data_IF_604167946239
#
_entry.id   IF_604167946239
#
_cell.length_a   1.000
_cell.length_b   1.000
_cell.length_c   1.000
_cell.angle_alpha   90.00
_cell.angle_beta   90.00
_cell.angle_gamma   90.00
#
_symmetry.space_group_name_H-M   'P 1'
#
loop_
_entity.id
_entity.type
_entity.pdbx_description
1 polymer ?
#
# COMPACT_ATOMS: atom_id res chain seq x y z
N UNK A 1 -29.00 17.09 -58.97
CA UNK A 1 -29.16 15.90 -60.28
C UNK A 1 -28.51 17.04 -61.68
N UNK A 2 -27.77 17.34 -62.40
CA UNK A 2 -27.56 17.91 -63.31
C UNK A 2 -28.77 17.33 -64.56
N UNK A 3 -29.47 17.82 -65.39
CA UNK A 3 -30.01 17.01 -66.48
C UNK A 3 -28.76 17.21 -67.56
N UNK A 4 -29.10 16.12 -68.01
CA UNK A 4 -27.48 15.72 -69.32
C UNK A 4 -27.78 17.36 -70.53
N UNK A 5 -26.64 17.92 -70.60
CA UNK A 5 -26.70 18.77 -71.69
C UNK A 5 -27.47 18.58 -72.65
N UNK A 6 -27.93 17.22 -73.08
CA UNK A 6 -28.55 17.38 -74.81
C UNK A 6 -30.32 17.84 -74.57
N UNK A 7 -30.91 17.89 -73.18
CA UNK A 7 -32.49 18.39 -73.05
C UNK A 7 -33.25 18.66 -73.88
N UNK A 8 -31.93 20.41 -74.19
CA UNK A 8 -32.61 21.69 -74.35
C UNK A 8 -33.19 21.13 -75.93
N UNK A 9 -33.00 20.11 -77.11
CA UNK A 9 -33.94 19.84 -78.06
C UNK A 9 -34.50 18.39 -78.19
N UNK A 10 -35.58 18.61 -77.96
CA UNK A 10 -36.38 17.78 -78.10
C UNK A 10 -37.18 17.95 -79.54
N UNK A 11 -37.13 17.07 -80.34
CA UNK A 11 -37.55 17.61 -81.71
C UNK A 11 -38.55 16.67 -82.10
N UNK A 12 -38.93 15.43 -81.30
CA UNK A 12 -39.68 14.65 -81.04
C UNK A 12 -40.45 13.93 -79.94
N UNK A 13 -41.33 13.46 -79.38
CA UNK A 13 -42.17 13.08 -78.21
C UNK A 13 -41.07 11.53 -78.06
N UNK A 14 -40.97 10.77 -79.16
CA UNK A 14 -40.32 9.26 -78.99
C UNK A 14 -39.31 9.11 -78.54
N UNK A 15 -38.36 10.12 -78.76
CA UNK A 15 -36.84 10.33 -78.21
C UNK A 15 -36.87 10.56 -76.30
N UNK A 16 -38.02 10.99 -75.93
CA UNK A 16 -37.97 10.87 -74.09
C UNK A 16 -38.64 9.46 -73.81
N UNK A 17 -38.87 8.60 -74.25
CA UNK A 17 -39.08 7.21 -74.02
C UNK A 17 -38.14 6.40 -73.61
N UNK A 18 -36.97 7.16 -73.91
CA UNK A 18 -35.39 6.14 -73.93
C UNK A 18 -35.07 6.88 -72.79
N UNK A 19 -35.82 7.81 -71.77
CA UNK A 19 -35.24 8.40 -70.50
C UNK A 19 -35.99 8.29 -69.47
N UNK A 20 -37.48 7.51 -69.83
CA UNK A 20 -38.01 6.53 -68.35
C UNK A 20 -37.48 5.74 -67.59
N UNK A 21 -36.95 6.10 -67.33
CA UNK A 21 -35.86 5.01 -65.62
C UNK A 21 -37.44 5.32 -65.17
N UNK A 22 -38.14 3.84 -64.09
CA UNK A 22 -38.79 3.51 -63.61
C UNK A 22 -39.62 4.46 -62.14
N UNK A 23 -38.58 5.62 -62.02
CA UNK A 23 -38.68 6.49 -61.09
C UNK A 23 -39.14 7.62 -60.64
N UNK A 24 -38.78 7.95 -62.78
CA UNK A 24 -39.74 9.31 -63.00
C UNK A 24 -40.04 9.37 -63.93
N UNK A 25 -41.30 10.05 -63.43
CA UNK A 25 -42.70 10.18 -64.69
C UNK A 25 -41.93 11.64 -64.99
N UNK A 26 -42.46 11.33 -66.47
CA UNK A 26 -42.01 12.37 -67.70
C UNK A 26 -42.77 12.86 -68.36
N UNK A 27 -43.41 14.29 -68.57
CA UNK A 27 -44.48 14.90 -68.71
C UNK A 27 -44.08 16.11 -70.05
N UNK A 28 -44.37 15.87 -71.63
CA UNK A 28 -44.23 16.88 -71.87
C UNK A 28 -45.55 17.86 -73.01
N UNK A 29 -45.37 19.04 -72.13
CA UNK A 29 -46.34 19.83 -72.25
C UNK A 29 -46.62 21.02 -73.07
N UNK A 30 -47.62 21.46 -73.95
CA UNK A 30 -47.24 22.38 -75.22
C UNK A 30 -47.62 23.84 -74.52
N UNK A 31 -46.95 24.86 -75.16
CA UNK A 31 -47.29 26.39 -74.66
C UNK A 31 -48.51 26.59 -74.53
N UNK A 32 -49.80 26.20 -74.66
CA UNK A 32 -51.30 26.20 -74.51
C UNK A 32 -51.90 25.29 -73.09
N UNK A 33 -50.58 24.56 -72.59
CA UNK A 33 -50.76 23.66 -71.37
C UNK A 33 -51.56 22.07 -71.46
N UNK A 34 -51.72 21.98 -73.05
CA UNK A 34 -51.86 20.66 -73.76
C UNK A 34 -50.47 19.72 -73.09
N UNK A 35 -50.99 18.54 -72.87
CA UNK A 35 -49.99 17.25 -72.66
C UNK A 35 -49.73 16.79 -74.25
N UNK A 36 -48.84 16.99 -74.65
CA UNK A 36 -48.01 16.46 -75.60
C UNK A 36 -47.78 14.56 -76.01
N UNK A 37 -47.07 14.75 -74.29
CA UNK A 37 -46.81 13.08 -74.18
C UNK A 37 -46.36 13.22 -73.01
N UNK A 38 -46.93 11.97 -71.82
CA UNK A 38 -46.54 11.19 -70.46
C UNK A 38 -46.23 9.93 -70.64
N UNK A 39 -45.22 10.01 -69.50
CA UNK A 39 -44.58 8.68 -69.60
C UNK A 39 -45.37 7.56 -68.95
N UNK A 40 -46.23 8.08 -68.05
CA UNK A 40 -47.09 7.15 -66.80
C UNK A 40 -48.14 7.11 -67.16
N UNK A 41 -48.93 7.50 -68.50
CA UNK A 41 -50.20 6.83 -68.93
C UNK A 41 -50.49 7.56 -70.27
N UNK A 42 -51.06 6.86 -70.73
CA UNK A 42 -51.58 7.19 -71.95
C UNK A 42 -53.04 7.89 -72.10
N UNK A 43 -53.84 8.24 -70.79
CA UNK A 43 -54.95 8.73 -71.23
C UNK A 43 -54.57 10.33 -71.26
N UNK A 44 -55.65 10.40 -71.58
CA UNK A 44 -55.88 12.31 -72.01
C UNK A 44 -56.14 12.76 -70.64
N UNK A 45 -55.07 13.75 -70.39
CA UNK A 45 -55.56 14.64 -69.32
C UNK A 45 -55.51 15.93 -69.46
N UNK A 46 -56.09 16.52 -68.43
CA UNK A 46 -56.58 18.24 -68.53
C UNK A 46 -55.29 18.97 -68.51
N UNK A 47 -55.44 20.13 -68.88
CA UNK A 47 -55.06 20.85 -69.26
C UNK A 47 -53.98 21.69 -68.24
N UNK A 48 -52.72 21.69 -67.97
CA UNK A 48 -51.63 21.84 -67.03
C UNK A 48 -51.37 23.55 -66.67
N UNK A 49 -51.81 24.00 -67.81
CA UNK A 49 -51.21 25.59 -67.63
C UNK A 49 -51.52 26.27 -66.16
N UNK A 50 -52.35 25.69 -65.96
CA UNK A 50 -52.75 26.30 -64.03
C UNK A 50 -51.83 25.77 -62.93
N UNK A 51 -50.96 25.10 -63.33
CA UNK A 51 -49.70 24.39 -62.23
C UNK A 51 -48.76 25.16 -62.00
N UNK A 52 -48.21 25.39 -60.69
CA UNK A 52 -47.53 26.25 -60.27
C UNK A 52 -46.16 26.39 -60.89
N UNK A 53 -45.89 24.89 -61.06
CA UNK A 53 -44.90 24.53 -61.91
C UNK A 53 -44.13 24.87 -63.17
N UNK A 54 -45.73 25.04 -63.81
CA UNK A 54 -45.77 25.30 -65.52
C UNK A 54 -45.76 26.60 -65.94
N UNK A 55 -46.35 27.33 -64.64
CA UNK A 55 -46.38 29.12 -64.50
C UNK A 55 -45.14 29.30 -64.27
N UNK A 56 -44.73 29.24 -63.57
CA UNK A 56 -42.84 29.40 -63.26
C UNK A 56 -42.07 29.31 -64.01
N UNK A 57 -42.24 28.03 -64.91
CA UNK A 57 -41.21 27.38 -65.55
C UNK A 57 -41.65 28.70 -67.30
N UNK A 58 -43.06 29.22 -67.35
CA UNK A 58 -43.15 29.93 -68.53
C UNK A 58 -42.48 31.42 -68.38
N UNK A 59 -42.22 31.93 -67.03
CA UNK A 59 -42.02 33.50 -66.21
C UNK A 59 -40.70 33.44 -66.71
N UNK A 60 -40.04 32.02 -65.63
CA UNK A 60 -38.24 32.37 -65.53
C UNK A 60 -37.64 31.33 -66.22
N UNK A 61 -38.19 30.14 -67.16
CA UNK A 61 -37.45 29.02 -67.93
C UNK A 61 -37.53 28.16 -67.17
N UNK A 62 -37.70 28.31 -65.77
CA UNK A 62 -37.46 27.12 -64.60
C UNK A 62 -38.79 27.64 -64.20
N UNK A 63 -39.62 25.99 -63.25
CA UNK A 63 -40.53 25.85 -62.49
C UNK A 63 -40.32 24.76 -61.21
N UNK A 64 -40.20 24.97 -60.23
CA UNK A 64 -40.55 23.69 -59.24
C UNK A 64 -41.71 23.70 -58.13
N UNK A 65 -42.32 22.86 -57.79
CA UNK A 65 -43.14 22.70 -56.97
C UNK A 65 -42.91 20.93 -56.59
N UNK A 66 -43.95 21.15 -55.26
CA UNK A 66 -44.12 19.96 -54.34
C UNK A 66 -45.12 19.81 -53.89
N UNK A 67 -45.73 18.62 -53.98
CA UNK A 67 -46.90 17.96 -53.46
C UNK A 67 -47.42 17.29 -53.41
N UNK A 68 -48.16 17.50 -51.76
CA UNK A 68 -48.53 15.80 -50.89
C UNK A 68 -49.66 15.36 -51.48
N UNK A 69 -49.19 13.94 -51.95
CA UNK A 69 -50.62 13.08 -52.75
C UNK A 69 -51.55 12.66 -51.53
N UNK A 70 -52.19 13.56 -51.07
CA UNK A 70 -53.37 13.55 -50.22
C UNK A 70 -54.20 11.93 -50.40
N UNK A 71 -53.90 10.79 -51.26
CA UNK A 71 -54.58 9.79 -51.60
C UNK A 71 -53.22 8.59 -51.78
N UNK A 72 -52.09 8.49 -51.16
CA UNK A 72 -51.06 7.69 -51.33
C UNK A 72 -50.49 7.94 -50.36
N UNK A 73 -49.82 9.23 -49.70
CA UNK A 73 -49.21 9.70 -48.15
C UNK A 73 -47.58 9.80 -48.71
N UNK A 74 -47.36 10.37 -50.51
CA UNK A 74 -46.22 10.30 -50.34
C UNK A 74 -46.00 12.03 -51.37
N UNK A 75 -44.56 12.43 -51.24
CA UNK A 75 -44.33 14.28 -51.40
C UNK A 75 -44.10 13.62 -53.03
N UNK A 76 -44.55 14.35 -53.78
CA UNK A 76 -44.08 14.14 -55.08
C UNK A 76 -43.13 15.65 -55.82
N UNK A 77 -42.03 15.74 -56.27
CA UNK A 77 -41.26 16.55 -56.53
C UNK A 77 -41.40 16.90 -58.01
N UNK A 78 -41.83 17.90 -58.50
CA UNK A 78 -42.06 18.24 -59.97
C UNK A 78 -40.95 19.79 -59.96
N UNK A 79 -40.57 19.26 -61.55
CA UNK A 79 -39.29 20.14 -62.05
C UNK A 79 -39.67 20.17 -63.49
N UNK A 80 -40.37 21.71 -63.61
CA UNK A 80 -40.20 22.05 -65.14
C UNK A 80 -39.52 23.46 -65.59
N UNK A 81 -39.29 22.48 -67.03
CA UNK A 81 -38.23 23.62 -67.59
C UNK A 81 -38.97 24.12 -69.34
N UNK A 82 -38.88 25.51 -69.47
CA UNK A 82 -39.02 25.86 -70.44
C UNK A 82 -38.15 25.35 -71.43
N UNK A 83 -38.55 24.55 -72.87
CA UNK A 83 -37.49 24.28 -73.83
C UNK A 83 -37.86 25.23 -75.07
N UNK A 84 -36.82 25.02 -75.71
CA UNK A 84 -36.46 26.13 -77.30
C UNK A 84 -37.58 26.38 -78.01
N UNK A 85 -38.46 25.23 -78.09
CA UNK A 85 -39.25 25.24 -79.34
C UNK A 85 -40.82 25.94 -78.47
N UNK A 86 -40.84 26.23 -77.16
CA UNK A 86 -42.04 27.31 -76.48
C UNK A 86 -42.68 25.79 -75.49
N UNK A 87 -42.76 24.72 -75.61
CA UNK A 87 -42.97 23.61 -74.84
C UNK A 87 -42.23 24.05 -73.36
N UNK A 88 -43.03 22.89 -72.85
CA UNK A 88 -42.61 22.71 -71.38
C UNK A 88 -41.74 21.22 -71.12
N UNK A 89 -41.29 20.71 -70.60
CA UNK A 89 -40.59 19.66 -70.24
C UNK A 89 -40.98 19.53 -68.30
N UNK A 90 -41.72 18.69 -68.07
CA UNK A 90 -42.10 18.56 -66.80
C UNK A 90 -41.42 17.13 -66.55
N UNK A 91 -40.92 16.91 -65.01
CA UNK A 91 -40.23 15.89 -64.72
C UNK A 91 -41.02 15.60 -63.19
N UNK A 92 -41.45 14.42 -62.75
CA UNK A 92 -41.97 14.31 -61.19
C UNK A 92 -41.22 13.32 -61.03
N UNK A 93 -40.82 13.29 -59.76
CA UNK A 93 -39.86 12.05 -59.07
C UNK A 93 -40.79 11.71 -57.84
N UNK A 94 -41.24 10.46 -57.46
CA UNK A 94 -42.12 10.36 -55.99
C UNK A 94 -40.95 10.21 -54.78
N UNK A 95 -41.09 11.08 -53.86
CA UNK A 95 -39.94 10.68 -52.59
C UNK A 95 -40.17 9.08 -51.74
N UNK A 96 -41.37 8.08 -52.31
CA UNK A 96 -41.24 7.10 -51.93
C UNK A 96 -40.23 6.11 -51.02
N UNK A 97 -38.82 6.22 -51.77
CA UNK A 97 -37.59 5.76 -51.69
C UNK A 97 -36.73 5.75 -51.08
N UNK A 98 -37.06 6.90 -49.89
CA UNK A 98 -35.78 7.17 -48.90
C UNK A 98 -36.56 6.80 -47.47
N UNK A 99 -37.94 7.14 -47.74
CA UNK A 99 -38.56 6.40 -46.38
C UNK A 99 -38.88 5.36 -46.43
N UNK A 100 -39.09 4.45 -47.27
CA UNK A 100 -38.97 3.02 -47.14
C UNK A 100 -37.63 2.47 -47.12
N UNK A 101 -36.43 2.93 -47.76
CA UNK A 101 -35.32 2.54 -46.92
C UNK A 101 -35.06 2.24 -45.65
N UNK A 102 -35.51 3.98 -45.17
CA UNK A 102 -34.99 4.02 -43.65
C UNK A 102 -36.18 3.20 -42.83
N UNK A 103 -37.64 2.84 -43.13
CA UNK A 103 -38.39 2.31 -42.51
C UNK A 103 -37.81 0.61 -42.52
N UNK A 104 -37.03 0.30 -43.52
CA UNK A 104 -36.43 -1.06 -43.27
C UNK A 104 -34.86 -1.17 -43.39
N UNK A 105 -34.06 0.18 -42.98
CA UNK A 105 -33.50 -0.38 -42.16
C UNK A 105 -33.44 0.06 -40.44
N UNK A 106 -34.21 0.97 -40.07
CA UNK A 106 -34.51 1.17 -38.78
C UNK A 106 -34.41 -0.49 -37.80
N UNK A 107 -35.17 -1.24 -37.82
CA UNK A 107 -35.07 -2.49 -37.26
C UNK A 107 -33.87 -3.54 -36.95
N UNK A 108 -33.07 -3.59 -38.03
CA UNK A 108 -31.82 -3.70 -38.43
C UNK A 108 -30.84 -3.25 -37.28
N UNK A 109 -31.35 -1.87 -37.44
CA UNK A 109 -29.95 -0.54 -36.71
C UNK A 109 -30.42 -1.08 -35.27
N UNK A 110 -31.64 -1.10 -34.69
CA UNK A 110 -31.76 -1.36 -33.72
C UNK A 110 -31.88 -2.80 -33.18
N UNK A 111 -32.16 -3.47 -33.87
CA UNK A 111 -32.17 -5.21 -32.97
C UNK A 111 -30.14 -5.36 -33.05
N UNK A 112 -29.79 -4.57 -33.96
CA UNK A 112 -28.05 -4.72 -33.68
C UNK A 112 -27.64 -4.46 -32.51
N UNK A 113 -27.84 -3.20 -32.65
CA UNK A 113 -27.68 -2.55 -31.09
C UNK A 113 -28.14 -2.91 -30.06
N UNK A 114 -29.19 -3.62 -30.12
CA UNK A 114 -29.76 -4.99 -28.79
C UNK A 114 -28.81 -5.83 -28.71
N UNK A 115 -28.50 -6.59 -29.76
CA UNK A 115 -27.35 -7.43 -29.70
C UNK A 115 -25.95 -7.34 -28.86
N UNK A 116 -25.27 -6.53 -29.31
CA UNK A 116 -23.90 -5.74 -28.90
C UNK A 116 -24.36 -5.26 -27.80
N UNK A 117 -25.30 -4.75 -26.98
CA UNK A 117 -24.99 -4.42 -25.78
C UNK A 117 -25.43 -5.92 -24.91
N UNK A 118 -26.30 -6.79 -25.53
CA UNK A 118 -26.38 -7.97 -24.73
C UNK A 118 -25.12 -8.48 -24.61
N UNK A 119 -24.22 -8.18 -25.73
CA UNK A 119 -23.00 -9.19 -25.70
C UNK A 119 -22.09 -8.42 -25.20
N UNK A 120 -22.11 -6.97 -24.74
CA UNK A 120 -21.48 -6.00 -24.10
C UNK A 120 -21.22 -6.49 -22.53
N UNK A 121 -22.64 -6.85 -22.27
CA UNK A 121 -23.10 -7.35 -20.80
C UNK A 121 -23.07 -8.56 -20.60
N UNK A 122 -22.97 -9.65 -20.73
CA UNK A 122 -22.24 -11.29 -21.15
C UNK A 122 -21.02 -10.92 -20.52
N UNK A 123 -19.85 -10.19 -21.83
CA UNK A 123 -18.51 -10.09 -21.63
C UNK A 123 -18.15 -9.40 -20.17
N UNK A 124 -19.04 -8.18 -20.10
CA UNK A 124 -18.48 -7.21 -18.80
C UNK A 124 -18.76 -8.14 -17.77
N UNK A 125 -19.84 -9.39 -17.60
CA UNK A 125 -20.39 -10.36 -16.40
C UNK A 125 -19.26 -11.55 -16.31
N UNK A 126 -18.28 -11.92 -17.34
CA UNK A 126 -17.75 -13.08 -17.55
C UNK A 126 -16.15 -12.64 -17.43
N UNK A 127 -15.69 -10.70 -17.16
CA UNK A 127 -14.50 -10.39 -16.80
C UNK A 127 -14.58 -10.32 -15.99
N UNK A 128 -15.38 -9.44 -15.26
CA UNK A 128 -15.97 -9.33 -12.80
C UNK A 128 -15.93 -10.75 -12.92
N UNK A 129 -16.51 -11.72 -13.36
CA UNK A 129 -16.48 -13.33 -12.54
C UNK A 129 -14.97 -13.51 -12.54
N UNK A 130 -14.36 -13.34 -13.78
CA UNK A 130 -13.27 -14.28 -14.14
C UNK A 130 -11.75 -13.08 -13.45
N UNK A 131 -11.65 -11.51 -13.45
CA UNK A 131 -10.76 -11.02 -13.40
C UNK A 131 -11.18 -10.32 -12.06
N UNK A 132 -11.75 -10.22 -11.58
CA UNK A 132 -12.35 -9.21 -10.61
C UNK A 132 -12.40 -9.74 -8.87
N UNK A 133 -13.39 -11.15 -9.26
CA UNK A 133 -13.96 -11.77 -8.33
C UNK A 133 -12.91 -12.20 -7.37
N UNK A 134 -11.68 -13.10 -8.16
CA UNK A 134 -10.92 -13.59 -7.56
C UNK A 134 -9.78 -12.82 -6.98
N UNK A 135 -9.90 -11.45 -7.21
CA UNK A 135 -8.64 -10.78 -6.53
C UNK A 135 -9.28 -9.93 -5.34
N UNK A 136 -10.76 -10.33 -5.58
CA UNK A 136 -11.59 -9.76 -3.95
C UNK A 136 -11.58 -10.79 -2.86
N UNK A 137 -11.34 -12.30 -3.54
CA UNK A 137 -11.77 -13.20 -2.79
C UNK A 137 -9.92 -13.67 -2.08
N UNK A 138 -8.98 -12.88 -2.88
CA UNK A 138 -8.07 -12.66 -1.39
C UNK A 138 -7.72 -11.72 -0.60
N UNK A 139 -8.90 -11.13 -0.56
CA UNK A 139 -8.90 -10.05 0.33
C UNK A 139 -10.00 -10.38 1.57
N UNK A 140 -10.94 -11.64 1.70
CA UNK A 140 -11.70 -12.34 2.83
C UNK A 140 -10.46 -13.42 3.06
N UNK A 141 -9.92 -13.87 2.75
CA UNK A 141 -9.11 -14.97 3.58
C UNK A 141 -7.35 -14.52 3.36
N UNK A 142 -6.96 -13.20 4.38
CA UNK A 142 -5.31 -12.66 3.97
C UNK A 142 -4.72 -13.69 5.15
N UNK A 143 -5.40 -15.05 5.35
CA UNK A 143 -3.79 -15.78 6.23
C UNK A 143 -3.41 -16.70 5.42
N UNK A 144 -4.08 -16.99 4.16
CA UNK A 144 -3.84 -17.61 3.13
C UNK A 144 -3.61 -17.33 2.02
N UNK A 145 -3.28 -16.38 1.69
CA UNK A 145 -2.97 -14.90 0.61
C UNK A 145 -1.66 -15.45 -0.39
N UNK A 146 -0.85 -16.09 0.39
CA UNK A 146 -0.33 -16.64 -0.45
C UNK A 146 0.08 -18.38 -1.18
N UNK A 147 -1.19 -19.24 -0.91
CA UNK A 147 -1.93 -20.17 -1.30
C UNK A 147 -2.82 -19.86 -2.47
N UNK A 148 -3.47 -18.85 -2.30
CA UNK A 148 -4.67 -18.53 -3.11
C UNK A 148 -4.59 -17.03 -4.06
N UNK A 149 -3.39 -17.03 -4.72
CA UNK A 149 -2.86 -16.11 -5.73
C UNK A 149 -3.69 -16.35 -6.84
N UNK A 150 -4.59 -15.69 -7.35
CA UNK A 150 -5.39 -15.54 -8.49
C UNK A 150 -3.84 -15.62 -10.08
N UNK A 151 -3.57 -14.50 -9.94
CA UNK A 151 -2.50 -14.37 -10.86
C UNK A 151 -0.96 -14.28 -10.55
N UNK A 152 0.07 -14.56 -11.08
CA UNK A 152 1.00 -14.89 -11.31
C UNK A 152 1.59 -13.46 -10.89
N UNK A 153 1.53 -12.43 -11.51
CA UNK A 153 1.88 -10.80 -11.10
C UNK A 153 1.15 -10.38 -9.58
N UNK A 154 0.57 -10.81 -8.74
CA UNK A 154 -0.17 -10.25 -8.08
C UNK A 154 1.11 -11.16 -6.26
N UNK A 155 1.82 -12.24 -6.74
CA UNK A 155 2.92 -13.04 -5.99
C UNK A 155 3.60 -12.05 -5.33
N UNK A 156 4.36 -10.99 -5.41
CA UNK A 156 5.09 -10.22 -5.05
C UNK A 156 4.30 -9.31 -4.11
N UNK A 157 3.14 -9.05 -4.34
CA UNK A 157 1.98 -7.89 -3.67
C UNK A 157 1.57 -8.81 -2.60
N UNK A 158 1.03 -10.40 -2.52
CA UNK A 158 0.43 -10.92 -1.61
C UNK A 158 1.61 -11.40 -0.72
N UNK A 159 2.83 -11.41 -0.76
CA UNK A 159 4.17 -11.59 -0.20
C UNK A 159 4.71 -10.08 0.92
N UNK A 160 4.32 -9.63 0.07
CA UNK A 160 4.93 -7.85 0.90
C UNK A 160 3.23 -7.88 1.72
N UNK A 161 2.08 -8.37 1.47
CA UNK A 161 1.23 -8.24 2.38
C UNK A 161 1.02 -9.01 3.24
N UNK A 162 1.48 -10.41 3.44
CA UNK A 162 1.88 -11.19 4.51
C UNK A 162 2.97 -10.68 5.17
N UNK A 163 4.16 -10.48 4.34
CA UNK A 163 5.32 -10.15 5.60
C UNK A 163 4.68 -8.98 6.53
N UNK A 164 3.96 -7.32 6.03
CA UNK A 164 3.96 -6.61 6.53
C UNK A 164 2.62 -7.09 7.88
N UNK A 165 1.85 -7.93 7.51
CA UNK A 165 0.93 -8.78 8.72
C UNK A 165 1.56 -9.30 9.95
N UNK A 166 2.83 -10.19 9.02
CA UNK A 166 3.31 -10.98 10.23
C UNK A 166 4.11 -9.99 11.43
N UNK A 167 4.51 -9.07 10.80
CA UNK A 167 5.22 -7.71 11.37
C UNK A 167 4.68 -7.45 12.23
N UNK A 168 3.17 -6.90 11.89
CA UNK A 168 2.73 -6.31 12.86
C UNK A 168 2.08 -7.48 13.99
N UNK A 169 1.64 -8.26 13.82
CA UNK A 169 1.06 -9.64 14.45
C UNK A 169 2.14 -9.93 15.60
N UNK A 170 3.09 -10.05 15.16
CA UNK A 170 4.73 -9.80 16.04
C UNK A 170 4.80 -8.91 16.96
N UNK A 171 4.91 -7.89 16.56
CA UNK A 171 5.01 -6.12 17.34
C UNK A 171 3.96 -6.63 18.79
N UNK A 172 2.57 -6.67 17.87
CA UNK A 172 1.51 -6.48 18.83
C UNK A 172 1.61 -7.63 19.82
N UNK A 173 2.08 -8.45 19.50
CA UNK A 173 2.41 -9.74 20.62
C UNK A 173 3.64 -9.48 21.76
N UNK A 174 4.72 -8.99 20.89
CA UNK A 174 5.92 -8.22 21.65
C UNK A 174 5.05 -7.11 23.11
N UNK A 175 4.20 -6.75 22.11
CA UNK A 175 3.95 -5.70 23.18
C UNK A 175 2.80 -5.88 24.53
N UNK A 176 2.11 -7.02 23.83
CA UNK A 176 1.23 -7.57 25.05
C UNK A 176 1.86 -8.68 25.98
N UNK A 177 2.51 -8.93 25.58
CA UNK A 177 4.14 -9.63 26.36
C UNK A 177 4.84 -8.78 27.41
N UNK A 178 5.47 -8.13 26.59
CA UNK A 178 5.70 -6.64 27.36
C UNK A 178 5.27 -6.02 28.48
N UNK A 179 3.58 -5.67 28.12
CA UNK A 179 2.77 -5.07 28.77
C UNK A 179 2.80 -6.13 30.33
N UNK A 180 2.18 -7.35 30.08
CA UNK A 180 2.13 -8.24 30.97
C UNK A 180 3.13 -8.58 32.20
N UNK A 181 4.45 -8.83 31.22
CA UNK A 181 5.47 -9.09 32.01
C UNK A 181 5.98 -7.73 32.94
N UNK A 182 5.64 -6.52 32.46
CA UNK A 182 5.47 -5.05 33.32
C UNK A 182 4.94 -5.25 34.53
N UNK A 183 3.37 -5.78 34.70
CA UNK A 183 2.45 -5.45 35.11
C UNK A 183 3.10 -6.79 36.30
N UNK A 184 3.39 -8.01 35.78
CA UNK A 184 4.18 -9.38 36.33
C UNK A 184 5.24 -9.05 37.79
N UNK A 185 5.90 -8.17 37.15
CA UNK A 185 7.39 -7.23 38.01
C UNK A 185 7.20 -6.56 38.26
N UNK A 186 5.72 -5.63 38.63
CA UNK A 186 5.84 -4.61 39.46
C UNK A 186 4.85 -4.91 40.78
N UNK A 187 4.17 -6.20 40.46
CA UNK A 187 3.03 -6.67 41.53
C UNK A 187 3.69 -7.00 42.49
N UNK A 188 4.78 -8.25 42.16
CA UNK A 188 5.54 -8.60 43.05
C UNK A 188 6.75 -8.13 44.42
N UNK A 189 7.08 -7.00 43.91
CA UNK A 189 7.57 -6.12 44.87
C UNK A 189 6.55 -5.71 45.74
N UNK A 190 5.71 -5.05 44.95
CA UNK A 190 4.29 -4.43 45.70
C UNK A 190 3.96 -5.36 46.57
N UNK A 191 3.60 -5.93 46.44
CA UNK A 191 3.00 -6.95 47.39
C UNK A 191 4.22 -7.25 49.08
N UNK A 192 5.09 -6.95 48.47
CA UNK A 192 6.19 -8.01 49.62
C UNK A 192 6.21 -6.83 50.33
N UNK A 193 6.37 -5.09 49.83
CA UNK A 193 6.15 -3.74 50.12
C UNK A 193 5.35 -3.81 51.49
N UNK A 194 4.35 -4.22 50.83
CA UNK A 194 2.61 -4.08 50.97
C UNK A 194 2.65 -4.96 52.36
N UNK A 195 2.85 -5.97 52.47
CA UNK A 195 3.14 -7.00 53.36
C UNK A 195 4.06 -6.89 54.35
N UNK A 196 5.32 -6.63 54.09
CA UNK A 196 5.95 -6.04 55.52
C UNK A 196 5.61 -4.73 56.15
N UNK A 197 5.14 -3.91 55.19
CA UNK A 197 4.59 -2.78 55.92
C UNK A 197 3.24 -3.06 57.02
N UNK A 198 2.38 -3.73 56.57
CA UNK A 198 1.33 -4.03 57.30
C UNK A 198 1.66 -4.99 58.72
N UNK A 199 2.81 -6.08 58.62
CA UNK A 199 3.09 -6.38 59.84
C UNK A 199 4.11 -5.42 60.74
N UNK A 200 4.62 -4.46 60.66
CA UNK A 200 4.83 -3.61 61.09
C UNK A 200 3.59 -2.63 61.39
N UNK A 201 2.50 -2.00 60.81
CA UNK A 201 1.79 -1.29 61.11
C UNK A 201 0.72 -2.63 62.55
N UNK A 202 0.44 -3.06 62.04
CA UNK A 202 -0.23 -3.76 63.04
C UNK A 202 0.66 -4.60 64.48
N UNK A 203 1.71 -4.16 64.26
CA UNK A 203 2.14 -4.71 65.59
C UNK A 203 2.70 -6.40 65.60
N UNK A 204 2.03 -6.85 64.78
CA UNK A 204 2.71 -8.66 64.58
C UNK A 204 4.08 -8.49 64.53
N UNK A 205 4.95 -7.46 64.11
CA UNK A 205 6.66 -7.94 64.21
C UNK A 205 7.19 -7.00 65.24
N UNK A 206 7.62 -7.91 65.73
CA UNK A 206 8.47 -7.88 66.61
C UNK A 206 9.46 -6.52 66.94
N UNK A 207 9.66 -5.59 67.79
CA UNK A 207 10.87 -4.65 67.69
C UNK A 207 11.96 -4.73 67.16
N UNK A 208 12.11 -5.77 67.43
CA UNK A 208 13.64 -6.38 67.28
C UNK A 208 13.95 -6.62 65.82
N UNK A 209 12.28 -7.10 64.85
CA UNK A 209 12.68 -7.55 63.77
C UNK A 209 12.02 -6.59 62.54
N UNK A 210 11.41 -5.21 62.92
CA UNK A 210 11.22 -4.07 62.46
C UNK A 210 12.10 -3.58 61.71
N UNK A 211 13.75 -3.37 61.91
CA UNK A 211 14.72 -3.08 61.00
C UNK A 211 14.91 -4.05 60.08
N UNK A 212 14.67 -4.91 60.13
CA UNK A 212 14.87 -6.07 59.14
C UNK A 212 14.04 -5.79 57.95
N UNK A 213 12.76 -5.74 58.21
CA UNK A 213 11.39 -5.58 57.39
C UNK A 213 11.58 -4.23 56.81
N UNK A 214 11.91 -2.89 57.20
CA UNK A 214 12.09 -1.65 56.54
C UNK A 214 13.21 -1.98 55.74
N UNK A 215 14.49 -2.76 56.02
CA UNK A 215 15.53 -2.76 55.01
C UNK A 215 14.90 -3.78 53.85
N UNK A 216 13.87 -4.88 53.98
CA UNK A 216 13.26 -5.39 52.67
C UNK A 216 12.45 -4.50 52.54
N UNK A 217 11.85 -3.82 52.46
CA UNK A 217 10.79 -2.59 52.28
C UNK A 217 11.98 -1.66 51.53
N UNK A 218 12.58 -1.42 51.79
CA UNK A 218 13.78 -0.04 51.14
C UNK A 218 14.54 -1.22 49.96
N UNK A 219 15.01 -2.10 49.93
CA UNK A 219 15.38 -3.19 48.92
C UNK A 219 14.61 -3.31 48.05
N UNK A 220 13.32 -3.43 48.47
CA UNK A 220 11.97 -3.97 46.87
C UNK A 220 11.79 -2.68 46.23
N UNK A 221 11.73 -1.68 46.82
CA UNK A 221 11.65 -0.04 46.70
C UNK A 221 12.47 0.30 45.52
N UNK A 222 13.47 0.30 45.89
CA UNK A 222 15.00 0.41 45.04
C UNK A 222 14.81 -0.38 43.99
N UNK A 223 14.63 -1.70 43.74
CA UNK A 223 14.75 -2.48 42.60
C UNK A 223 13.34 -1.82 41.95
N UNK A 224 12.12 -1.34 42.38
CA UNK A 224 10.79 -1.19 41.59
C UNK A 224 11.47 -0.06 40.78
N UNK A 225 12.28 1.20 41.79
CA UNK A 225 12.73 2.08 40.59
C UNK A 225 13.48 2.10 39.84
N UNK A 226 14.52 0.80 39.98
CA UNK A 226 15.35 0.50 39.05
C UNK A 226 14.46 -0.05 37.54
N UNK A 227 13.73 -0.80 37.71
CA UNK A 227 12.73 -1.46 36.71
C UNK A 227 11.92 -0.55 36.05
N UNK A 228 11.86 0.85 36.65
CA UNK A 228 10.80 1.76 36.10
C UNK A 228 11.87 2.57 35.03
N UNK A 229 13.05 2.33 35.81
CA UNK A 229 13.92 3.56 34.98
C UNK A 229 14.52 3.17 33.81
N UNK A 230 14.45 1.58 33.64
CA UNK A 230 14.95 0.64 32.74
C UNK A 230 13.67 0.42 31.64
N UNK A 231 12.35 0.40 32.32
CA UNK A 231 11.71 0.59 31.25
C UNK A 231 11.34 1.67 30.16
N UNK A 232 11.36 3.16 31.30
CA UNK A 232 11.16 4.39 30.34
C UNK A 232 12.77 4.81 29.39
N UNK A 233 13.30 4.27 29.49
CA UNK A 233 14.94 3.94 28.86
C UNK A 233 14.72 3.24 27.61
N UNK A 234 14.37 1.55 27.94
CA UNK A 234 13.82 1.40 26.41
C UNK A 234 12.62 1.24 25.92
N UNK A 235 11.63 2.62 26.19
CA UNK A 235 10.82 3.12 25.44
C UNK A 235 11.05 4.09 25.05
N UNK A 236 12.27 4.94 25.46
CA UNK A 236 12.92 5.96 24.44
C UNK A 236 13.85 5.36 23.19
N UNK A 237 14.49 4.54 23.54
CA UNK A 237 15.12 3.73 22.22
C UNK A 237 14.40 2.81 21.43
N UNK A 238 13.08 2.72 21.26
CA UNK A 238 12.07 2.01 20.67
C UNK A 238 11.46 3.78 19.85
N UNK A 239 11.31 4.59 20.31
CA UNK A 239 11.07 5.41 19.65
C UNK A 239 12.02 5.86 18.83
N UNK A 240 13.68 6.12 19.33
CA UNK A 240 14.28 6.51 18.24
C UNK A 240 14.50 5.89 17.23
N UNK A 241 14.42 4.35 17.20
CA UNK A 241 14.76 3.29 16.77
C UNK A 241 13.34 3.69 15.26
N UNK A 242 12.40 4.56 15.92
CA UNK A 242 11.31 4.30 15.12
C UNK A 242 11.00 5.44 14.00
N UNK A 243 11.48 6.35 14.60
CA UNK A 243 10.92 8.30 14.36
C UNK A 243 12.35 8.37 13.92
N UNK A 244 13.56 7.90 13.49
CA UNK A 244 14.80 7.80 12.95
C UNK A 244 15.72 9.38 13.95
N UNK A 245 14.84 9.84 14.85
CA UNK A 245 15.22 10.78 15.28
C UNK A 245 16.96 10.35 16.37
N UNK A 246 18.20 10.25 15.07
CA UNK A 246 19.29 9.86 15.78
C UNK A 246 19.58 10.88 16.93
N UNK A 247 20.02 10.03 18.26
CA UNK A 247 20.65 11.16 19.12
C UNK A 247 22.07 11.71 18.64
N UNK A 248 22.39 12.41 19.44
CA UNK A 248 23.75 13.37 18.48
C UNK A 248 24.98 12.26 18.48
N UNK A 249 25.10 11.59 17.60
CA UNK A 249 26.50 11.39 16.60
C UNK A 249 27.74 12.41 17.04
N UNK A 250 28.86 11.79 17.83
CA UNK A 250 30.15 11.97 18.11
C UNK A 250 31.11 11.09 17.73
N UNK A 251 32.30 11.58 17.80
CA UNK A 251 33.70 10.96 17.88
C UNK A 251 33.89 10.15 19.49
N UNK A 252 33.78 8.90 19.84
CA UNK A 252 33.94 8.59 20.69
C UNK A 252 34.78 7.04 20.85
N UNK A 253 35.53 7.41 22.10
CA UNK A 253 36.54 6.97 22.24
C UNK A 253 35.98 5.99 23.47
N UNK A 254 36.33 4.45 22.90
CA UNK A 254 35.40 3.46 23.33
C UNK A 254 36.43 2.90 24.87
N UNK A 255 37.69 3.60 24.96
CA UNK A 255 38.33 3.19 26.13
C UNK A 255 38.37 4.12 27.14
N UNK A 256 38.40 5.48 26.65
CA UNK A 256 37.78 6.47 27.90
C UNK A 256 36.04 5.70 28.53
N UNK A 257 35.21 5.53 27.77
CA UNK A 257 34.04 4.85 28.14
C UNK A 257 34.46 3.36 29.49
N UNK A 258 35.45 2.96 28.48
CA UNK A 258 35.82 1.26 29.46
C UNK A 258 36.44 2.05 31.02
N UNK A 259 37.12 3.37 30.74
CA UNK A 259 37.79 3.68 32.30
C UNK A 259 36.78 3.81 33.34
N UNK A 260 35.60 5.45 32.46
CA UNK A 260 34.64 5.75 33.17
C UNK A 260 34.31 4.89 33.77
N UNK A 261 33.63 3.47 33.17
CA UNK A 261 32.87 2.53 33.58
C UNK A 261 33.31 2.13 34.97
N UNK A 262 34.43 1.65 35.02
CA UNK A 262 35.18 0.61 35.50
C UNK A 262 35.52 1.86 36.94
N UNK A 263 35.60 3.38 37.23
CA UNK A 263 35.48 4.15 38.25
C UNK A 263 34.41 4.18 38.92
N UNK A 264 33.47 3.70 37.70
CA UNK A 264 32.13 4.30 38.80
C UNK A 264 31.47 2.66 39.32
N UNK A 265 31.81 1.66 38.78
CA UNK A 265 31.13 0.25 38.94
C UNK A 265 32.62 -0.26 40.22
N UNK A 266 33.86 0.43 40.48
CA UNK A 266 34.50 -0.04 41.22
C UNK A 266 34.27 -0.30 42.65
N UNK A 267 33.21 0.56 42.99
CA UNK A 267 32.70 0.48 45.11
C UNK A 267 32.13 -1.03 44.79
N UNK A 268 30.75 -1.27 43.35
CA UNK A 268 29.62 -2.00 43.81
C UNK A 268 30.83 -3.48 43.50
N UNK A 269 31.97 -3.84 42.50
CA UNK A 269 32.75 -4.67 42.01
C UNK A 269 33.36 -5.13 43.66
N UNK A 270 33.75 -4.33 44.41
CA UNK A 270 34.38 -4.19 45.79
C UNK A 270 33.38 -4.79 46.92
N UNK A 271 32.55 -4.50 46.32
CA UNK A 271 31.05 -5.05 47.59
C UNK A 271 30.24 -6.82 47.00
N UNK A 272 31.03 -6.95 45.69
CA UNK A 272 30.52 -8.26 45.87
C UNK A 272 32.06 -9.18 45.27
N UNK A 273 32.99 -8.54 46.29
CA UNK A 273 34.85 -9.51 45.92
C UNK A 273 34.90 -9.50 45.14
N UNK A 274 34.83 -8.85 43.56
CA UNK A 274 35.26 -9.19 42.17
C UNK A 274 36.19 -8.05 41.79
N UNK A 275 37.10 -8.83 41.32
CA UNK A 275 38.26 -7.86 40.78
C UNK A 275 37.60 -7.23 38.81
N UNK A 276 37.47 -5.63 39.19
CA UNK A 276 37.35 -5.38 37.84
C UNK A 276 38.51 -4.26 37.12
N UNK A 277 38.73 -4.69 35.52
CA UNK A 277 39.72 -4.09 35.52
C UNK A 277 39.49 -3.47 33.82
N UNK A 278 40.32 -2.59 33.13
CA UNK A 278 40.07 -2.58 31.51
C UNK A 278 41.54 -2.67 31.00
N UNK A 279 41.44 -2.91 30.00
CA UNK A 279 42.55 -3.20 29.01
C UNK A 279 42.49 -3.13 27.76
N UNK A 280 43.40 -2.38 26.98
CA UNK A 280 43.43 -2.32 25.56
C UNK A 280 43.94 -1.47 25.06
N UNK A 281 43.81 -0.35 23.53
CA UNK A 281 43.77 0.60 23.05
C UNK A 281 43.08 1.68 22.64
N UNK A 282 43.58 3.13 22.38
CA UNK A 282 41.80 3.66 21.59
C UNK A 282 40.96 3.08 20.94
N UNK A 283 40.01 3.71 20.98
CA UNK A 283 39.31 2.91 19.91
C UNK A 283 37.77 3.64 19.29
N UNK A 284 38.51 4.76 18.21
CA UNK A 284 37.57 5.40 18.26
C UNK A 284 36.26 5.08 17.41
N UNK A 285 35.15 5.46 17.38
CA UNK A 285 33.75 4.86 17.02
C UNK A 285 32.96 6.58 17.26
N UNK A 286 32.08 6.43 16.01
CA UNK A 286 30.80 7.40 15.74
C UNK A 286 30.06 6.78 16.58
N UNK A 287 29.64 7.67 17.61
CA UNK A 287 28.22 7.24 18.53
C UNK A 287 27.93 7.96 19.63
N UNK A 288 26.84 7.92 20.29
CA UNK A 288 25.88 8.70 21.26
C UNK A 288 27.17 8.21 22.58
N UNK A 289 27.93 9.08 23.38
CA UNK A 289 28.79 9.20 24.07
C UNK A 289 28.04 8.44 25.12
N UNK A 290 26.44 8.94 25.38
CA UNK A 290 25.49 8.54 27.15
C UNK A 290 25.01 6.81 26.27
N UNK A 291 24.67 6.68 25.21
CA UNK A 291 24.52 5.41 25.44
C UNK A 291 25.58 4.28 24.98
N UNK A 292 26.67 5.00 24.60
CA UNK A 292 27.80 4.05 24.69
C UNK A 292 28.50 3.75 26.51
N UNK A 293 28.45 5.07 26.80
CA UNK A 293 28.02 4.79 28.60
C UNK A 293 27.46 3.88 29.45
N UNK A 294 26.41 3.49 28.70
CA UNK A 294 25.19 3.09 29.27
C UNK A 294 25.42 1.35 28.69
N UNK A 295 25.42 1.09 27.49
CA UNK A 295 25.57 -0.21 27.51
C UNK A 295 26.99 -0.58 27.58
N UNK A 296 27.94 0.28 28.23
CA UNK A 296 28.84 -0.66 29.04
C UNK A 296 28.88 -1.06 30.30
N UNK A 297 27.85 0.24 30.71
CA UNK A 297 27.68 -0.14 32.54
C UNK A 297 26.82 -1.20 32.38
N UNK A 298 25.92 -1.55 31.19
CA UNK A 298 24.62 -2.63 31.46
C UNK A 298 25.44 -4.06 31.46
N UNK A 299 26.42 -4.09 30.69
CA UNK A 299 27.56 -5.62 30.43
C UNK A 299 28.43 -5.56 31.68
N UNK A 300 28.73 -4.54 32.29
CA UNK A 300 29.74 -4.26 33.27
C UNK A 300 28.76 -5.02 34.50
N UNK A 301 27.96 -4.65 35.06
CA UNK A 301 26.63 -4.68 35.79
C UNK A 301 25.89 -5.98 35.70
N UNK A 302 25.86 -6.82 34.86
CA UNK A 302 25.75 -8.45 34.38
C UNK A 302 26.85 -8.85 34.95
N UNK A 303 28.37 -8.57 33.82
CA UNK A 303 29.38 -9.57 34.54
C UNK A 303 30.02 -9.52 36.10
N UNK A 304 29.53 -8.46 36.75
CA UNK A 304 29.52 -8.26 38.39
C UNK A 304 28.66 -9.01 39.24
N UNK A 305 27.23 -9.06 38.71
CA UNK A 305 26.00 -9.78 39.27
C UNK A 305 25.86 -11.35 39.22
N UNK A 306 26.71 -11.27 37.83
CA UNK A 306 26.38 -13.27 37.62
C UNK A 306 27.99 -13.60 38.12
N UNK A 307 28.72 -13.42 38.73
CA UNK A 307 29.79 -13.44 39.32
C UNK A 307 30.05 -14.74 40.38
N UNK A 308 31.15 -14.24 40.86
CA UNK A 308 31.21 -15.67 41.98
C UNK A 308 32.48 -14.53 43.03
N UNK A 309 32.00 -14.63 44.49
CA UNK A 309 32.87 -14.17 45.10
C UNK A 309 34.76 -14.26 44.79
N UNK A 310 35.42 -13.22 44.62
CA UNK A 310 36.78 -13.52 44.33
C UNK A 310 37.09 -13.29 42.88
N UNK A 311 35.87 -13.84 41.39
CA UNK A 311 36.39 -13.53 40.07
C UNK A 311 36.73 -11.99 39.53
N UNK A 312 36.67 -12.29 38.56
CA UNK A 312 37.49 -11.34 37.89
C UNK A 312 36.50 -10.79 36.21
N UNK A 313 36.40 -9.39 36.53
CA UNK A 313 35.68 -8.81 35.32
C UNK A 313 36.53 -8.15 34.64
N UNK A 314 36.87 -8.36 33.17
CA UNK A 314 37.65 -7.49 32.16
C UNK A 314 37.35 -6.22 31.12
N UNK A 315 36.89 -5.41 31.21
CA UNK A 315 36.54 -4.36 29.74
C UNK A 315 37.44 -4.40 28.83
N UNK A 316 37.29 -4.85 28.38
CA UNK A 316 38.70 -4.78 26.39
C UNK A 316 38.38 -4.17 25.40
N UNK A 317 39.07 -2.80 24.98
CA UNK A 317 38.81 -2.19 23.87
C UNK A 317 39.92 -2.72 22.82
N UNK A 318 39.70 -2.91 21.76
CA UNK A 318 40.74 -3.00 20.57
C UNK A 318 39.55 -2.68 19.40
N UNK A 319 41.27 -2.17 18.13
CA UNK A 319 40.62 -1.82 16.78
C UNK A 319 41.24 -3.01 15.95
N UNK A 320 40.76 -3.83 15.08
CA UNK A 320 41.03 -4.38 14.18
C UNK A 320 41.78 -3.89 12.55
N UNK A 321 42.69 -4.13 12.13
CA UNK A 321 43.18 -3.54 11.20
C UNK A 321 42.64 -3.33 9.81
N UNK A 322 41.47 -3.95 10.06
CA UNK A 322 40.21 -3.57 8.89
C UNK A 322 39.39 -2.16 9.57
N UNK A 323 39.63 -1.60 10.42
CA UNK A 323 38.68 -0.24 10.47
C UNK A 323 37.91 -0.66 11.82
N UNK A 324 37.41 -2.15 12.36
CA UNK A 324 36.49 -2.56 13.30
C UNK A 324 36.72 -2.00 14.47
N UNK A 325 36.39 -1.49 15.73
CA UNK A 325 36.86 -1.23 17.07
C UNK A 325 35.10 -2.20 18.15
N UNK A 326 35.88 -2.71 18.85
CA UNK A 326 35.34 -3.64 19.75
C UNK A 326 35.54 -3.30 21.19
N UNK A 327 34.26 -3.56 21.53
CA UNK A 327 33.98 -3.48 23.64
C UNK A 327 33.97 -5.02 23.96
N UNK A 328 34.67 -5.13 24.41
CA UNK A 328 34.32 -6.66 25.10
C UNK A 328 34.03 -6.30 26.48
N UNK A 329 33.12 -7.21 27.04
CA UNK A 329 33.50 -7.66 28.24
C UNK A 329 33.55 -9.40 28.67
N UNK A 330 34.24 -9.24 29.57
CA UNK A 330 34.49 -10.58 29.90
C UNK A 330 34.55 -10.91 31.62
N UNK A 331 34.08 -12.25 31.58
CA UNK A 331 34.24 -12.55 32.80
C UNK A 331 34.43 -14.00 33.46
N UNK A 332 34.69 -14.35 34.60
CA UNK A 332 34.56 -15.63 35.02
C UNK A 332 33.47 -16.23 36.03
N UNK A 333 32.43 -15.59 35.26
CA UNK A 333 30.96 -16.05 36.62
C UNK A 333 30.60 -17.24 35.97
N UNK A 334 29.29 -17.74 36.12
CA UNK A 334 28.62 -18.86 36.29
C UNK A 334 28.42 -19.22 34.72
N UNK A 335 28.70 -18.62 33.39
CA UNK A 335 28.06 -18.42 32.43
C UNK A 335 26.68 -18.49 31.94
N UNK A 336 26.38 -18.74 30.81
CA UNK A 336 24.84 -18.87 30.02
C UNK A 336 24.63 -20.27 29.51
N UNK A 337 23.47 -21.12 29.80
CA UNK A 337 23.54 -22.41 28.97
C UNK A 337 23.44 -22.10 27.90
N UNK A 338 23.76 -23.04 26.48
CA UNK A 338 23.55 -23.09 25.29
C UNK A 338 22.08 -22.59 24.92
N UNK A 339 21.17 -23.05 25.55
CA UNK A 339 19.98 -22.87 25.46
C UNK A 339 19.26 -21.66 25.58
N UNK A 340 19.76 -20.90 26.44
CA UNK A 340 19.59 -19.82 27.08
C UNK A 340 19.87 -18.08 26.25
N UNK A 341 21.44 -18.57 25.22
CA UNK A 341 21.97 -17.78 24.97
C UNK A 341 21.54 -16.88 24.01
N UNK A 342 20.41 -17.66 22.89
CA UNK A 342 19.91 -16.62 21.94
C UNK A 342 18.84 -16.23 22.56
N UNK A 343 18.29 -16.44 23.70
CA UNK A 343 16.73 -15.64 24.04
C UNK A 343 17.65 -14.89 25.28
N UNK A 344 18.81 -14.51 25.41
CA UNK A 344 19.15 -13.64 26.85
C UNK A 344 19.19 -12.03 26.47
N UNK A 345 19.03 -11.76 25.08
CA UNK A 345 18.95 -10.16 24.84
C UNK A 345 17.68 -10.35 24.40
N UNK A 346 16.06 -11.15 24.70
CA UNK A 346 15.33 -10.78 24.87
C UNK A 346 14.41 -10.11 26.55
N UNK A 347 13.56 -9.41 26.20
CA UNK A 347 13.37 -8.71 27.16
C UNK A 347 12.51 -9.30 28.54
N UNK A 348 12.83 -9.20 29.62
CA UNK A 348 12.19 -9.80 31.22
C UNK A 348 12.54 -11.34 30.62
N UNK A 349 13.78 -11.42 29.89
CA UNK A 349 14.13 -13.30 29.62
C UNK A 349 15.39 -13.07 31.03
N UNK A 350 15.41 -14.76 31.79
CA UNK A 350 16.08 -15.10 32.70
C UNK A 350 16.49 -16.24 32.51
N UNK A 351 17.72 -16.97 32.91
CA UNK A 351 17.96 -18.28 32.78
C UNK A 351 17.51 -18.79 34.21
N UNK A 352 17.20 -18.09 35.35
CA UNK A 352 16.66 -19.00 36.04
C UNK A 352 16.20 -17.81 37.60
N UNK A 353 14.58 -17.67 37.19
CA UNK A 353 13.83 -16.76 38.01
C UNK A 353 13.81 -16.96 39.00
N UNK A 354 14.17 -17.66 39.95
CA UNK A 354 14.56 -18.31 41.86
C UNK A 354 15.99 -17.32 41.93
N UNK A 355 16.85 -18.05 41.52
CA UNK A 355 18.33 -16.99 42.12
C UNK A 355 18.14 -15.69 41.58
N UNK A 356 17.45 -15.19 40.26
CA UNK A 356 17.68 -13.94 40.08
C UNK A 356 16.78 -13.00 40.63
N UNK A 357 15.74 -13.11 41.61
CA UNK A 357 15.61 -12.53 42.50
C UNK A 357 16.31 -12.55 43.43
N UNK A 358 17.31 -13.38 44.21
CA UNK A 358 18.19 -12.80 44.92
C UNK A 358 18.83 -11.94 44.46
N UNK A 359 19.56 -12.00 43.59
CA UNK A 359 20.07 -10.75 42.87
C UNK A 359 19.85 -9.66 42.31
N UNK A 360 18.56 -9.59 42.06
CA UNK A 360 17.85 -8.12 41.92
C UNK A 360 17.81 -7.64 40.53
N UNK A 361 17.95 -8.60 39.56
CA UNK A 361 17.97 -8.12 37.98
C UNK A 361 16.58 -7.75 37.19
N UNK A 362 16.75 -6.81 36.50
CA UNK A 362 15.08 -6.52 35.78
C UNK A 362 14.94 -7.35 34.80
N UNK A 363 15.64 -7.86 34.28
CA UNK A 363 15.76 -9.05 32.55
C UNK A 363 16.04 -7.89 31.61
N UNK A 364 16.19 -6.61 31.69
CA UNK A 364 15.84 -5.67 30.74
C UNK A 364 17.74 -5.05 29.88
N UNK A 365 18.85 -5.32 31.17
CA UNK A 365 20.24 -4.61 30.35
C UNK A 365 20.30 -4.93 29.18
N UNK A 366 20.03 -6.56 29.17
CA UNK A 366 20.94 -7.30 27.77
C UNK A 366 20.23 -6.59 26.56
N UNK A 367 18.43 -6.31 27.00
CA UNK A 367 18.01 -5.89 25.76
C UNK A 367 18.06 -4.63 25.32
N UNK A 368 18.40 -3.73 26.35
CA UNK A 368 18.87 -2.46 26.10
C UNK A 368 20.30 -2.47 25.75
N UNK A 369 21.29 -2.95 25.85
CA UNK A 369 22.30 -3.24 25.05
C UNK A 369 22.67 -3.93 23.68
N UNK A 370 20.70 -4.35 23.21
CA UNK A 370 20.80 -5.13 22.00
C UNK A 370 20.32 -3.77 21.06
N UNK A 371 19.31 -3.05 21.98
CA UNK A 371 18.56 -1.86 21.22
C UNK A 371 19.80 -0.45 20.66
N UNK A 372 20.54 -0.19 22.04
CA UNK A 372 21.84 0.73 21.62
C UNK A 372 23.05 -0.05 20.85
N UNK A 373 23.39 -1.05 20.49
CA UNK A 373 23.91 -1.62 19.38
C UNK A 373 23.34 -1.74 17.87
N UNK A 374 22.01 -1.79 18.19
CA UNK A 374 21.11 -1.54 16.73
C UNK A 374 21.23 -0.10 16.44
N UNK A 375 21.35 0.99 17.17
CA UNK A 375 21.15 2.45 17.11
C UNK A 375 22.57 2.70 16.47
N UNK A 376 23.66 1.77 16.89
CA UNK A 376 25.04 1.99 16.51
C UNK A 376 25.24 1.29 15.29
N UNK A 377 24.67 0.47 14.71
CA UNK A 377 24.76 -0.46 13.71
C UNK A 377 26.09 -1.35 14.00
N UNK A 378 26.14 -1.89 15.24
CA UNK A 378 26.84 -2.63 15.75
C UNK A 378 26.52 -4.27 16.15
N UNK A 379 27.08 -4.65 15.86
CA UNK A 379 27.21 -6.72 15.58
C UNK A 379 27.43 -6.80 17.56
N UNK A 380 26.64 -7.52 17.98
CA UNK A 380 26.89 -8.32 19.11
C UNK A 380 27.12 -9.98 19.03
N UNK A 381 28.57 -10.32 19.77
CA UNK A 381 28.56 -11.47 19.84
C UNK A 381 29.00 -11.93 20.94
N UNK A 382 28.42 -13.36 21.52
CA UNK A 382 28.38 -13.75 22.93
C UNK A 382 29.12 -15.09 22.97
N UNK A 383 30.00 -14.74 23.43
CA UNK A 383 30.77 -16.86 24.01
C UNK A 383 30.80 -16.72 25.44
N UNK A 384 29.81 -18.23 25.86
CA UNK A 384 29.69 -18.62 27.29
C UNK A 384 29.78 -20.10 27.25
N UNK A 385 30.23 -20.46 28.21
CA UNK A 385 30.21 -21.71 29.44
C UNK A 385 29.82 -22.03 30.45
N UNK A 386 29.37 -22.34 30.75
CA UNK A 386 28.43 -22.61 31.86
C UNK A 386 29.89 -22.87 33.03
N UNK A 387 29.19 -22.33 34.30
CA UNK A 387 30.50 -22.48 35.26
C UNK A 387 32.36 -21.75 35.06
N UNK A 388 32.57 -21.53 33.74
CA UNK A 388 33.61 -21.05 32.91
C UNK A 388 33.46 -19.17 32.77
N UNK A 389 32.51 -18.92 32.77
CA UNK A 389 32.23 -17.34 32.35
C UNK A 389 31.44 -17.15 31.18
N UNK A 390 31.40 -15.70 30.79
CA UNK A 390 30.51 -14.78 29.90
C UNK A 390 31.67 -14.26 29.09
N UNK A 391 31.61 -14.06 28.21
CA UNK A 391 32.45 -12.70 27.05
C UNK A 391 31.32 -12.45 26.53
N UNK A 392 31.24 -10.73 26.21
CA UNK A 392 30.08 -10.23 24.86
C UNK A 392 31.01 -9.39 24.27
N UNK A 393 31.25 -9.37 23.34
CA UNK A 393 31.72 -8.71 22.48
C UNK A 393 30.65 -7.77 21.31
N UNK A 394 31.10 -6.09 21.40
CA UNK A 394 30.32 -5.69 20.78
C UNK A 394 30.74 -5.00 19.42
N UNK A 395 30.52 -5.29 18.67
CA UNK A 395 31.65 -4.58 17.40
C UNK A 395 31.07 -3.31 16.72
N UNK A 396 31.79 -2.52 16.68
CA UNK A 396 31.51 -1.38 15.54
C UNK A 396 32.26 -1.41 14.68
N UNK A 397 31.37 -0.78 13.50
CA UNK A 397 31.74 -0.96 11.61
C UNK A 397 32.51 1.12 12.24
N UNK A 398 33.55 0.71 11.42
CA UNK A 398 34.01 2.21 11.22
C UNK A 398 33.47 3.36 10.48
N UNK A 399 33.13 4.59 11.19
CA UNK A 399 33.02 5.80 9.89
C UNK A 399 34.15 5.25 8.74
N UNK A 400 33.63 5.29 7.27
CA UNK A 400 34.19 5.59 6.46
C UNK A 400 33.98 7.31 6.02
#
# INVERSE_FOLDING_TARGET
>A
HKFPAGCAQVDAPSQLETYVDGSLRITLIASDGSVLFESATNQPMENHLSRPEIQQAMKSGVGRDCRDSQTLGYETYYYAMLLTNGDILRVAQDSETIWSIYDAALPAIVLSCFLMMGAAAIIAGLLTKSLVQPVLKMTDDLDHIQENVPYKELIPFAESIHSDRMLRENNEKMRQEFTANVSHELKTPLTSISGYAELIETGIAKPEDTPGFARKIHVEASRMIQLVNDILQLSHLDNVSETGAAPAMETVDLLDVARECVERQKVNARHSYISLTYLGESAPVTGSRVLLDELCQNLCDNAIRYNRPGGKVQIITACTRDGHCTLTVKDNGIGIPKEAQTSVFERFYRVDKSRSKATGGTGLGLAIVKHIARIHNARIKLDSVVDEGTTITVIFETAS
#
